data_IF_942652535133
#
_entry.id   IF_942652535133
#
_cell.length_a   1.000
_cell.length_b   1.000
_cell.length_c   1.000
_cell.angle_alpha   90.00
_cell.angle_beta   90.00
_cell.angle_gamma   90.00
#
_symmetry.space_group_name_H-M   'P 1'
#
loop_
_entity.id
_entity.type
_entity.pdbx_description
1 polymer ?
#
# COMPACT_ATOMS: atom_id res chain seq x y z
N UNK A 1 -12.72 11.24 -52.69
CA UNK A 1 -12.06 11.42 -51.54
C UNK A 1 -12.98 12.40 -50.38
N UNK A 2 -13.80 13.19 -50.84
CA UNK A 2 -15.13 13.49 -49.94
C UNK A 2 -15.76 12.99 -48.67
N UNK A 3 -16.11 11.77 -49.24
CA UNK A 3 -16.84 10.79 -48.67
C UNK A 3 -16.12 10.10 -47.60
N UNK A 4 -14.86 9.75 -47.61
CA UNK A 4 -13.64 9.31 -47.22
C UNK A 4 -13.55 9.92 -45.98
N UNK A 5 -13.23 11.48 -46.36
CA UNK A 5 -12.97 12.40 -45.55
C UNK A 5 -14.24 12.97 -44.05
N UNK A 6 -15.54 12.51 -44.36
CA UNK A 6 -16.52 12.54 -43.67
C UNK A 6 -16.92 11.43 -42.87
N UNK A 7 -16.49 10.20 -43.32
CA UNK A 7 -16.69 8.92 -42.92
C UNK A 7 -15.08 8.81 -41.49
N UNK A 8 -14.11 9.44 -41.71
CA UNK A 8 -12.60 9.71 -41.18
C UNK A 8 -12.72 10.93 -39.95
N UNK A 9 -13.81 11.55 -40.62
CA UNK A 9 -14.34 12.74 -39.49
C UNK A 9 -15.33 12.42 -38.56
N UNK A 10 -16.14 11.70 -38.85
CA UNK A 10 -16.88 11.19 -37.94
C UNK A 10 -16.48 9.51 -36.96
N UNK A 11 -15.32 9.36 -37.75
CA UNK A 11 -14.77 7.93 -36.81
C UNK A 11 -14.03 9.17 -35.65
N UNK A 12 -12.94 10.04 -35.70
CA UNK A 12 -12.42 11.02 -35.13
C UNK A 12 -13.01 11.22 -33.75
N UNK A 13 -14.40 11.95 -34.35
CA UNK A 13 -15.28 12.38 -33.00
C UNK A 13 -16.12 10.98 -32.36
N UNK A 14 -15.85 9.85 -32.61
CA UNK A 14 -16.50 8.54 -31.75
C UNK A 14 -15.24 8.63 -30.83
N UNK A 15 -14.28 8.59 -31.14
CA UNK A 15 -12.57 8.30 -30.53
C UNK A 15 -12.54 9.35 -29.18
N UNK A 16 -13.21 10.51 -29.38
CA UNK A 16 -12.77 11.86 -28.86
C UNK A 16 -13.54 11.14 -27.43
N UNK A 17 -15.22 11.20 -27.46
CA UNK A 17 -16.14 10.81 -26.33
C UNK A 17 -15.33 9.04 -26.22
N UNK A 18 -14.68 8.81 -26.16
CA UNK A 18 -14.43 7.14 -25.47
C UNK A 18 -13.30 7.22 -24.19
N UNK A 19 -12.51 8.50 -24.13
CA UNK A 19 -11.96 8.40 -22.80
C UNK A 19 -12.87 7.65 -21.92
N UNK A 20 -12.59 7.62 -20.75
CA UNK A 20 -13.00 6.82 -19.48
C UNK A 20 -12.29 7.70 -18.96
N UNK A 21 -12.98 9.01 -18.23
CA UNK A 21 -12.21 9.77 -17.10
C UNK A 21 -12.43 9.16 -16.35
N UNK A 22 -11.08 8.75 -15.80
CA UNK A 22 -10.84 7.73 -14.89
C UNK A 22 -11.01 8.91 -13.48
N UNK A 23 -11.90 8.76 -12.83
CA UNK A 23 -12.08 9.87 -11.83
C UNK A 23 -11.18 9.59 -10.38
N UNK A 24 -9.90 10.35 -10.99
CA UNK A 24 -8.69 10.46 -9.98
C UNK A 24 -8.63 11.34 -9.29
N UNK A 25 -8.22 11.46 -7.59
CA UNK A 25 -8.18 12.38 -7.26
C UNK A 25 -6.70 12.32 -6.22
N UNK A 26 -5.88 13.32 -6.08
CA UNK A 26 -4.81 13.85 -5.48
C UNK A 26 -4.79 13.62 -4.35
N UNK A 27 -4.73 12.81 -2.83
CA UNK A 27 -5.28 13.37 -1.20
C UNK A 27 -3.63 13.29 -1.04
N UNK A 28 -3.79 14.38 0.10
CA UNK A 28 -2.92 14.45 0.30
C UNK A 28 -2.82 14.95 2.32
N UNK A 29 -2.52 13.69 3.07
CA UNK A 29 -2.59 13.66 4.28
C UNK A 29 -1.32 13.82 4.71
N UNK A 30 -1.61 14.05 6.54
CA UNK A 30 -0.45 13.93 7.28
C UNK A 30 -0.52 13.18 8.60
N UNK A 31 0.32 12.52 9.16
CA UNK A 31 0.71 11.79 10.36
C UNK A 31 2.00 12.58 11.42
N UNK A 32 1.11 13.50 12.25
CA UNK A 32 2.74 14.76 12.22
C UNK A 32 3.05 15.10 11.29
N UNK A 33 4.22 15.38 11.26
CA UNK A 33 4.94 15.82 10.13
C UNK A 33 5.28 14.61 8.99
N UNK A 34 4.96 13.76 9.38
CA UNK A 34 5.20 12.78 8.03
C UNK A 34 4.49 12.54 6.64
N UNK A 35 3.93 12.86 5.52
CA UNK A 35 3.46 13.26 4.96
C UNK A 35 2.92 11.97 3.96
N UNK A 36 1.74 11.96 4.00
CA UNK A 36 0.50 10.47 3.07
C UNK A 36 0.23 10.96 2.03
N UNK A 37 0.91 11.01 1.22
CA UNK A 37 0.53 11.51 -0.28
C UNK A 37 -0.25 9.99 -1.32
N UNK A 38 -1.64 10.10 -1.35
CA UNK A 38 -2.06 9.21 -2.52
C UNK A 38 -2.84 9.88 -3.35
N UNK A 39 -3.35 8.53 -4.24
CA UNK A 39 -4.74 8.95 -4.94
C UNK A 39 -5.66 8.13 -4.87
N UNK A 40 -6.73 8.80 -4.91
CA UNK A 40 -8.02 8.20 -4.72
C UNK A 40 -8.90 8.31 -5.81
N UNK A 41 -9.19 6.56 -6.59
CA UNK A 41 -9.49 6.28 -7.82
C UNK A 41 -10.78 6.05 -7.68
N UNK A 42 -12.19 6.57 -7.74
CA UNK A 42 -13.45 6.48 -7.96
C UNK A 42 -13.96 5.62 -9.40
N UNK A 43 -14.95 4.46 -9.18
CA UNK A 43 -15.79 4.10 -10.18
C UNK A 43 -17.06 5.47 -10.43
N UNK A 44 -18.02 5.05 -11.69
CA UNK A 44 -18.90 6.18 -12.12
C UNK A 44 -20.45 5.62 -10.82
N UNK A 45 -20.21 3.94 -10.35
CA UNK A 45 -21.13 4.42 -9.15
C UNK A 45 -21.28 5.34 -8.28
N UNK A 46 -22.45 5.74 -7.70
CA UNK A 46 -22.30 6.49 -6.39
C UNK A 46 -22.70 5.27 -5.48
N UNK A 47 -21.94 5.69 -4.43
CA UNK A 47 -22.08 5.10 -3.12
C UNK A 47 -20.99 3.94 -3.26
N UNK A 48 -20.23 3.99 -3.87
CA UNK A 48 -19.53 2.65 -4.27
C UNK A 48 -18.37 2.31 -2.60
N UNK A 49 -18.09 0.97 -2.55
CA UNK A 49 -17.28 0.77 -1.03
C UNK A 49 -15.63 1.09 -1.53
N UNK A 50 -15.62 1.88 -0.67
CA UNK A 50 -13.72 1.72 -0.67
C UNK A 50 -13.14 0.91 -0.34
N UNK A 51 -11.85 0.72 -1.09
CA UNK A 51 -10.74 -0.20 -0.52
C UNK A 51 -9.41 0.67 -0.40
N UNK A 52 -8.93 0.69 0.74
CA UNK A 52 -7.83 1.11 1.12
C UNK A 52 -6.81 0.03 1.38
N UNK A 53 -5.29 0.40 0.36
CA UNK A 53 -4.54 -0.68 0.39
C UNK A 53 -3.43 -0.37 0.23
N UNK A 54 -3.08 -1.34 1.38
CA UNK A 54 -1.93 -1.28 2.35
C UNK A 54 -0.74 -2.03 1.92
N UNK A 55 -0.03 -1.13 1.66
CA UNK A 55 1.57 -1.93 0.95
C UNK A 55 2.48 -2.79 2.08
N UNK A 56 3.10 -3.51 1.03
CA UNK A 56 4.06 -4.99 2.22
C UNK A 56 5.35 -3.64 2.95
N UNK A 57 6.61 -5.00 2.57
CA UNK A 57 8.08 -4.24 2.93
C UNK A 57 8.47 -3.20 1.85
N UNK A 58 9.42 -2.92 2.06
CA UNK A 58 10.30 -2.04 1.35
C UNK A 58 9.86 -0.31 1.36
N UNK A 59 10.31 0.35 -0.20
CA UNK A 59 9.88 1.73 -0.30
C UNK A 59 9.09 1.82 -1.14
N UNK A 60 7.74 1.20 -1.64
CA UNK A 60 6.67 1.42 -1.89
C UNK A 60 6.04 2.53 -2.32
N UNK A 61 6.10 3.10 -3.75
CA UNK A 61 5.09 4.11 -4.05
C UNK A 61 3.60 3.90 -4.26
N UNK A 62 2.47 4.47 -4.03
CA UNK A 62 1.45 4.13 -4.22
C UNK A 62 0.89 3.45 -5.45
N UNK A 63 1.66 3.28 -6.79
CA UNK A 63 1.49 2.44 -8.05
C UNK A 63 2.03 1.07 -7.58
N UNK A 64 2.80 0.77 -6.95
CA UNK A 64 3.54 -0.64 -6.42
C UNK A 64 4.96 -0.43 -7.38
N UNK A 65 5.52 0.78 -7.50
CA UNK A 65 6.80 0.82 -8.08
C UNK A 65 8.06 0.85 -6.79
N UNK A 66 9.10 0.49 -7.01
CA UNK A 66 10.20 1.12 -5.73
C UNK A 66 11.24 1.60 -5.78
N UNK A 67 11.12 2.90 -5.79
CA UNK A 67 11.97 3.73 -6.30
C UNK A 67 13.65 3.38 -5.15
N UNK A 68 14.57 3.47 -6.43
CA UNK A 68 16.01 3.33 -6.46
C UNK A 68 15.96 1.60 -6.43
N UNK A 69 15.07 1.24 -6.84
CA UNK A 69 15.26 -0.54 -7.47
C UNK A 69 14.74 -0.28 -8.90
N UNK A 70 15.40 -1.71 -9.76
CA UNK A 70 14.39 -2.31 -10.63
C UNK A 70 13.08 -2.54 -10.83
N UNK A 71 12.14 -2.43 -10.05
CA UNK A 71 11.05 -2.49 -9.44
C UNK A 71 10.24 -1.39 -10.17
N UNK A 72 9.42 -1.65 -11.43
CA UNK A 72 8.97 -0.90 -11.93
C UNK A 72 7.33 -1.00 -12.51
N UNK A 73 6.92 -2.41 -11.82
CA UNK A 73 5.65 -2.73 -12.20
C UNK A 73 4.44 -2.33 -12.08
N UNK A 74 4.21 -1.08 -11.06
CA UNK A 74 2.86 -0.57 -11.57
C UNK A 74 1.48 -1.41 -10.83
N UNK A 75 1.90 -2.64 -10.03
CA UNK A 75 0.88 -3.75 -10.01
C UNK A 75 -0.15 -2.92 -8.95
N UNK A 76 0.37 -2.30 -7.75
CA UNK A 76 -1.08 -1.35 -7.02
C UNK A 76 -2.14 -0.73 -8.27
N UNK A 77 -1.51 0.07 -9.08
CA UNK A 77 -2.48 1.23 -10.12
C UNK A 77 -3.46 -0.34 -11.09
N UNK A 78 -2.67 -1.52 -11.74
CA UNK A 78 -3.48 -2.29 -12.50
C UNK A 78 -4.06 -3.01 -11.70
N UNK A 79 -4.08 -3.03 -10.35
CA UNK A 79 -5.36 -3.67 -9.19
C UNK A 79 -6.48 -2.80 -9.18
N UNK A 80 -6.00 -1.23 -9.33
CA UNK A 80 -6.65 -0.29 -8.59
C UNK A 80 -7.61 -0.15 -9.99
N UNK A 81 -7.16 0.09 -10.94
CA UNK A 81 -7.93 0.22 -12.80
C UNK A 81 -8.69 -1.02 -12.23
N UNK A 82 -8.58 -2.21 -12.45
CA UNK A 82 -9.01 -3.38 -12.73
C UNK A 82 -10.97 -3.15 -11.17
N UNK A 83 -10.41 -2.88 -10.37
CA UNK A 83 -10.92 -2.14 -9.34
C UNK A 83 -12.24 -1.32 -9.47
N UNK A 84 -11.80 -0.28 -9.83
CA UNK A 84 -12.87 0.67 -10.40
C UNK A 84 -13.62 0.01 -11.69
N UNK A 85 -13.13 -0.21 -12.34
CA UNK A 85 -13.97 -0.96 -13.48
C UNK A 85 -15.07 -2.00 -12.81
N UNK A 86 -14.52 -2.54 -11.60
CA UNK A 86 -15.91 -3.31 -11.10
C UNK A 86 -16.63 -2.71 -9.88
N UNK A 87 -16.70 -1.13 -10.20
CA UNK A 87 -17.54 -0.42 -8.87
C UNK A 87 -17.27 -0.19 -7.50
N UNK A 88 -15.68 -0.33 -7.50
CA UNK A 88 -15.03 -0.78 -6.47
C UNK A 88 -14.04 0.82 -5.92
N UNK A 89 -14.10 1.82 -5.17
CA UNK A 89 -13.11 2.70 -4.97
C UNK A 89 -11.89 2.35 -4.18
N UNK A 90 -11.22 3.04 -4.58
CA UNK A 90 -9.72 2.20 -4.14
C UNK A 90 -8.73 3.94 -3.81
N UNK A 91 -8.44 3.79 -2.24
CA UNK A 91 -7.13 4.96 -2.16
C UNK A 91 -6.14 4.38 -2.18
N UNK A 92 -4.92 4.53 -2.52
CA UNK A 92 -3.36 3.46 -2.97
C UNK A 92 -2.58 4.93 -2.49
N UNK A 93 -1.25 4.90 -1.45
CA UNK A 93 -0.57 5.83 -0.94
C UNK A 93 0.90 5.63 -1.15
N UNK A 94 1.78 6.53 -1.26
CA UNK A 94 2.90 6.28 -1.03
C UNK A 94 3.40 5.80 0.53
N UNK A 95 4.19 4.76 0.51
CA UNK A 95 4.86 4.30 1.73
C UNK A 95 5.64 5.21 2.71
N UNK A 96 5.41 5.84 3.79
CA UNK A 96 6.14 6.80 4.32
C UNK A 96 7.70 6.66 4.21
N UNK A 97 8.15 5.83 3.74
CA UNK A 97 9.73 5.32 3.28
C UNK A 97 9.83 5.64 1.98
N UNK A 98 8.75 5.44 1.13
CA UNK A 98 8.87 6.04 -0.03
C UNK A 98 8.37 7.31 -0.72
N UNK A 99 7.76 8.51 0.47
CA UNK A 99 7.16 9.46 -0.05
C UNK A 99 8.17 10.44 -0.01
N UNK A 100 8.91 11.26 -1.05
CA UNK A 100 10.66 12.05 -1.28
C UNK A 100 9.84 13.09 0.04
N UNK A 101 8.70 13.42 -0.20
CA UNK A 101 8.64 14.78 0.93
C UNK A 101 9.50 14.43 2.71
N UNK A 102 8.93 13.19 2.86
CA UNK A 102 9.70 12.35 4.31
C UNK A 102 10.85 12.40 4.14
N UNK A 103 11.95 12.95 2.80
CA UNK A 103 12.95 11.84 3.18
C UNK A 103 14.03 12.73 4.22
N UNK A 104 14.19 13.68 4.32
CA UNK A 104 14.63 14.94 5.79
C UNK A 104 14.09 13.92 7.19
N UNK A 105 13.03 13.71 7.21
CA UNK A 105 12.50 12.57 8.23
C UNK A 105 13.11 11.48 8.54
N UNK A 106 13.24 10.48 7.72
CA UNK A 106 13.37 9.63 7.38
C UNK A 106 14.74 9.03 8.01
N UNK A 107 15.70 10.03 8.59
CA UNK A 107 17.05 9.52 9.06
C UNK A 107 16.45 9.05 10.77
N UNK A 108 15.71 9.13 11.27
CA UNK A 108 15.13 8.68 12.66
C UNK A 108 14.63 7.31 12.55
N UNK A 109 14.84 6.68 13.29
CA UNK A 109 14.17 5.31 13.48
C UNK A 109 12.93 5.30 13.33
N UNK A 110 12.10 3.98 12.29
CA UNK A 110 11.02 3.75 11.80
C UNK A 110 10.52 2.59 12.72
N UNK A 111 9.64 2.65 13.43
CA UNK A 111 9.13 1.46 14.15
C UNK A 111 7.75 1.20 13.14
N UNK A 112 7.71 -0.22 13.80
CA UNK A 112 6.27 -0.55 13.06
C UNK A 112 5.25 -0.15 13.19
N UNK A 113 4.70 0.05 14.30
CA UNK A 113 3.66 0.73 14.72
C UNK A 113 3.57 2.52 14.15
N UNK A 114 4.61 2.71 13.52
CA UNK A 114 4.46 3.75 12.31
C UNK A 114 3.34 3.73 11.66
N UNK A 115 3.65 2.59 10.85
CA UNK A 115 2.97 2.55 9.26
C UNK A 115 1.25 1.96 10.24
N UNK A 116 1.49 1.12 11.43
CA UNK A 116 -0.17 1.55 11.62
C UNK A 116 -1.12 2.60 11.83
N UNK A 117 0.03 4.00 12.20
CA UNK A 117 -0.40 4.82 13.07
C UNK A 117 -0.81 5.90 11.21
N UNK A 118 -0.10 5.51 10.80
CA UNK A 118 -0.42 6.15 8.86
C UNK A 118 -1.93 5.27 8.26
N UNK A 119 -2.40 4.33 8.72
CA UNK A 119 -3.24 3.53 7.82
C UNK A 119 -4.51 3.76 8.98
N UNK A 120 -4.41 4.27 10.24
CA UNK A 120 -5.51 4.87 11.33
C UNK A 120 -5.82 6.11 10.86
N UNK A 121 -4.60 7.14 10.66
CA UNK A 121 -4.58 8.68 9.81
C UNK A 121 -5.62 8.59 8.73
N UNK A 122 -5.37 7.62 7.69
CA UNK A 122 -6.13 7.27 6.12
C UNK A 122 -7.01 6.98 6.60
N UNK A 123 -7.60 5.76 7.69
CA UNK A 123 -8.37 5.67 8.15
C UNK A 123 -10.06 6.59 8.62
N UNK A 124 -9.32 7.46 9.11
CA UNK A 124 -9.93 8.55 10.22
C UNK A 124 -10.33 9.43 9.11
N UNK A 125 -9.79 9.61 8.00
CA UNK A 125 -9.91 10.84 6.79
C UNK A 125 -11.22 10.25 5.77
N UNK A 126 -11.35 8.68 6.18
CA UNK A 126 -12.41 8.54 4.58
C UNK A 126 -13.77 8.12 5.86
N UNK A 127 -13.80 8.05 6.87
CA UNK A 127 -14.63 7.40 8.18
C UNK A 127 -16.61 7.69 7.26
N UNK A 128 -16.27 9.22 7.41
CA UNK A 128 -17.53 10.24 7.32
C UNK A 128 -17.80 10.55 5.75
N UNK A 129 -16.88 10.06 4.79
CA UNK A 129 -17.08 10.35 3.56
C UNK A 129 -18.28 9.58 2.92
N UNK A 130 -19.43 10.55 2.56
CA UNK A 130 -20.67 9.62 2.48
C UNK A 130 -20.59 9.49 0.37
N UNK A 131 -19.63 9.63 0.30
CA UNK A 131 -19.09 9.06 -1.26
C UNK A 131 -19.09 7.33 -1.02
N UNK A 132 -19.06 6.79 0.13
CA UNK A 132 -18.63 5.35 0.11
C UNK A 132 -19.35 4.43 0.62
N UNK A 133 -20.09 3.36 0.98
CA UNK A 133 -21.07 2.16 1.55
C UNK A 133 -20.18 1.93 2.79
N UNK A 134 -19.08 1.39 2.50
CA UNK A 134 -18.45 0.94 3.53
C UNK A 134 -16.61 1.38 3.40
N UNK A 135 -16.07 1.20 4.40
CA UNK A 135 -14.37 1.44 4.44
C UNK A 135 -13.80 0.02 4.47
N UNK A 136 -12.84 -0.50 3.42
CA UNK A 136 -12.49 -1.79 4.02
C UNK A 136 -10.87 -1.80 3.87
N UNK A 137 -10.06 -2.54 4.12
CA UNK A 137 -8.76 -2.56 4.00
C UNK A 137 -8.57 -3.73 3.02
N UNK A 138 -7.42 -3.73 2.24
CA UNK A 138 -6.61 -4.67 1.84
C UNK A 138 -5.36 -4.24 2.13
N UNK A 139 -4.73 -5.64 2.56
CA UNK A 139 -3.43 -5.51 3.51
C UNK A 139 -2.74 -6.61 2.40
N UNK A 140 -1.14 -6.26 1.79
CA UNK A 140 -0.53 -7.35 1.14
C UNK A 140 1.01 -7.19 1.57
N UNK A 141 1.13 -8.27 2.01
CA UNK A 141 2.47 -8.87 2.57
C UNK A 141 2.59 -8.44 4.32
N UNK A 142 3.59 -7.65 4.35
CA UNK A 142 3.87 -6.86 5.67
C UNK A 142 2.42 -5.94 5.83
N UNK A 143 2.14 -5.40 4.73
CA UNK A 143 0.92 -4.28 4.86
C UNK A 143 -0.48 -5.19 5.37
N UNK A 144 -0.24 -6.66 5.58
CA UNK A 144 -1.80 -7.17 6.09
C UNK A 144 -2.05 -7.35 7.40
N UNK A 145 -0.47 -7.80 8.39
CA UNK A 145 -0.15 -7.20 9.93
C UNK A 145 -0.58 -6.09 10.07
N UNK A 146 -0.07 -4.97 9.62
CA UNK A 146 -0.55 -3.76 9.50
C UNK A 146 -1.88 -3.12 9.47
N UNK A 147 -2.23 -3.60 8.65
CA UNK A 147 -3.52 -3.03 8.19
C UNK A 147 -4.64 -4.18 9.49
N UNK A 148 -4.51 -5.37 10.25
CA UNK A 148 -4.90 -5.50 10.90
C UNK A 148 -4.62 -4.89 12.55
N UNK A 149 -3.53 -4.46 12.33
CA UNK A 149 -3.62 -3.65 13.74
C UNK A 149 -3.95 -2.29 13.76
N UNK A 150 -4.50 -1.90 12.64
CA UNK A 150 -5.02 -0.40 11.94
C UNK A 150 -6.91 -0.29 12.05
N UNK A 151 -7.18 -1.66 12.75
CA UNK A 151 -8.63 -1.85 12.38
C UNK A 151 -9.23 -1.45 13.75
N UNK A 152 -10.59 -0.63 13.23
CA UNK A 152 -11.58 0.28 14.20
C UNK A 152 -12.85 -0.38 13.81
N UNK A 153 -13.90 0.65 14.54
CA UNK A 153 -15.09 -0.12 13.83
C UNK A 153 -16.07 0.86 12.78
N UNK A 154 -14.65 1.45 12.20
CA UNK A 154 -15.18 1.94 11.05
C UNK A 154 -14.40 1.15 9.82
N UNK A 155 -14.28 -0.03 10.02
CA UNK A 155 -13.74 -1.07 9.09
C UNK A 155 -14.68 -2.13 8.95
N UNK A 156 -15.53 -2.43 7.26
CA UNK A 156 -16.11 -3.21 7.38
C UNK A 156 -15.53 -4.53 7.07
N UNK A 157 -14.89 -4.43 6.53
CA UNK A 157 -13.99 -5.82 6.00
C UNK A 157 -12.46 -5.49 6.10
N UNK A 158 -11.38 -6.72 6.08
CA UNK A 158 -10.35 -6.93 5.86
C UNK A 158 -10.26 -7.84 4.64
N UNK A 159 -8.87 -7.55 3.99
CA UNK A 159 -8.69 -8.33 2.98
C UNK A 159 -6.90 -8.98 3.32
N UNK A 160 -6.44 -10.04 3.35
CA UNK A 160 -4.92 -10.18 3.53
C UNK A 160 -4.31 -10.76 2.24
N UNK A 161 -4.04 -10.20 1.45
CA UNK A 161 -3.18 -10.98 0.39
C UNK A 161 -1.72 -11.42 0.91
N UNK A 162 -1.17 -12.78 0.50
CA UNK A 162 0.42 -12.98 0.70
C UNK A 162 0.82 -12.50 2.27
N UNK A 163 -0.12 -12.45 3.12
CA UNK A 163 -0.20 -11.96 4.69
C UNK A 163 0.54 -12.97 5.46
N UNK A 164 1.69 -12.69 6.31
CA UNK A 164 2.55 -13.87 7.23
C UNK A 164 1.49 -14.53 7.98
N UNK A 165 1.46 -15.56 7.95
CA UNK A 165 0.69 -16.75 8.54
C UNK A 165 1.27 -17.07 10.04
N UNK A 166 2.46 -17.17 10.06
CA UNK A 166 3.70 -17.49 11.15
C UNK A 166 4.01 -16.14 11.76
N UNK A 167 4.58 -17.04 12.94
CA UNK A 167 5.02 -15.51 14.11
C UNK A 167 6.28 -14.68 12.99
N UNK A 168 6.81 -13.52 13.35
CA UNK A 168 7.76 -12.69 12.82
C UNK A 168 9.47 -13.55 12.45
N UNK A 169 9.36 -13.86 13.49
CA UNK A 169 10.76 -14.93 13.81
C UNK A 169 10.65 -15.81 13.03
N UNK A 170 9.62 -16.83 12.93
CA UNK A 170 9.90 -18.17 12.24
C UNK A 170 9.97 -17.76 11.04
N UNK A 171 8.86 -16.49 10.12
CA UNK A 171 9.24 -16.57 8.72
C UNK A 171 10.80 -15.97 8.21
N UNK A 172 11.31 -14.79 9.41
CA UNK A 172 12.79 -14.40 9.16
C UNK A 172 13.86 -15.57 9.00
N UNK A 173 13.33 -16.79 10.68
CA UNK A 173 14.76 -17.51 10.38
C UNK A 173 14.85 -18.34 8.90
N UNK A 174 13.00 -18.56 8.34
CA UNK A 174 12.70 -19.63 7.43
C UNK A 174 13.39 -18.95 5.69
N UNK A 175 12.92 -17.73 6.33
CA UNK A 175 13.78 -16.83 4.59
C UNK A 175 14.89 -16.40 5.00
N UNK A 176 16.05 -16.40 6.13
CA UNK A 176 17.16 -16.66 6.13
C UNK A 176 17.39 -17.73 6.04
N UNK A 177 17.18 -18.70 6.40
CA UNK A 177 17.85 -20.43 5.94
C UNK A 177 18.20 -20.60 4.25
N UNK A 178 17.04 -20.53 3.82
CA UNK A 178 17.26 -20.16 1.91
C UNK A 178 18.22 -19.33 1.75
N UNK A 179 18.87 -18.16 1.90
CA UNK A 179 19.97 -17.92 1.84
C UNK A 179 21.06 -18.07 2.74
N UNK A 180 21.13 -18.80 4.00
CA UNK A 180 22.91 -18.86 4.38
C UNK A 180 21.76 -19.75 5.69
N UNK A 181 22.20 -20.96 6.24
CA UNK A 181 22.05 -21.76 7.75
C UNK A 181 22.74 -20.87 8.63
N UNK A 182 23.69 -20.18 8.85
CA UNK A 182 24.42 -19.53 9.41
C UNK A 182 23.71 -18.34 9.86
N UNK A 183 23.26 -17.58 8.72
CA UNK A 183 22.32 -16.34 9.00
C UNK A 183 20.89 -16.54 10.10
N UNK A 184 20.60 -17.31 9.80
CA UNK A 184 18.85 -18.54 10.31
C UNK A 184 19.51 -18.31 11.52
N UNK A 185 20.61 -19.27 12.01
CA UNK A 185 20.61 -19.91 13.18
C UNK A 185 21.12 -18.62 14.40
N UNK A 186 21.95 -17.57 13.64
CA UNK A 186 22.29 -16.48 14.36
C UNK A 186 21.11 -15.62 14.19
N UNK A 187 20.27 -14.93 13.84
CA UNK A 187 18.82 -14.25 13.57
C UNK A 187 17.77 -15.15 14.68
N UNK A 188 17.30 -16.89 14.89
CA UNK A 188 16.97 -17.01 15.96
C UNK A 188 17.74 -16.78 17.24
N UNK A 189 19.08 -17.28 17.46
CA UNK A 189 19.77 -16.88 18.57
C UNK A 189 19.34 -15.42 19.06
N UNK A 190 19.30 -14.46 18.32
CA UNK A 190 18.83 -12.83 18.05
C UNK A 190 17.44 -12.87 18.88
N UNK A 191 16.82 -13.61 17.97
CA UNK A 191 14.94 -13.78 18.51
C UNK A 191 14.43 -14.38 19.94
N UNK A 192 15.29 -15.18 20.23
CA UNK A 192 15.56 -15.91 21.93
C UNK A 192 15.81 -14.38 22.71
N UNK A 193 17.13 -13.69 22.76
CA UNK A 193 17.76 -12.92 23.32
C UNK A 193 16.74 -11.87 23.25
N UNK A 194 15.80 -11.67 22.64
CA UNK A 194 14.33 -10.37 22.41
C UNK A 194 13.86 -10.78 22.98
N UNK A 195 13.23 -12.37 23.07
CA UNK A 195 11.98 -12.55 23.36
C UNK A 195 11.98 -12.41 25.19
N UNK A 196 13.11 -12.79 25.33
CA UNK A 196 14.11 -13.29 26.77
C UNK A 196 13.73 -11.66 27.32
N UNK A 197 14.51 -11.34 27.21
CA UNK A 197 15.12 -9.87 27.86
C UNK A 197 14.44 -8.53 27.16
N UNK A 198 13.96 -8.48 26.11
CA UNK A 198 13.01 -7.36 25.67
C UNK A 198 14.30 -6.48 24.61
N UNK A 199 15.72 -6.60 24.54
CA UNK A 199 16.79 -5.94 23.63
C UNK A 199 17.44 -7.49 23.06
N UNK A 200 18.40 -6.91 22.05
CA UNK A 200 19.34 -7.63 21.54
C UNK A 200 20.65 -6.89 22.15
N UNK A 201 21.07 -7.32 22.99
CA UNK A 201 22.81 -6.13 23.59
C UNK A 201 23.88 -6.40 22.30
N UNK A 202 24.20 -7.27 21.73
CA UNK A 202 25.06 -7.22 20.61
C UNK A 202 24.46 -7.68 19.03
N UNK A 203 24.02 -6.68 18.14
CA UNK A 203 23.86 -7.10 16.69
C UNK A 203 25.14 -7.24 16.08
N UNK A 204 25.48 -8.66 15.70
CA UNK A 204 26.82 -8.77 14.49
C UNK A 204 26.38 -8.53 13.19
N UNK A 205 27.39 -7.34 12.74
CA UNK A 205 27.05 -7.08 11.23
C UNK A 205 27.22 -7.98 10.37
N UNK A 206 27.47 -9.02 10.40
CA UNK A 206 27.75 -10.11 9.48
C UNK A 206 27.46 -11.57 10.31
N UNK A 207 26.64 -11.82 10.88
CA UNK A 207 25.75 -12.66 11.86
C UNK A 207 25.19 -12.24 13.22
#
# INVERSE_FOLDING_TARGET
MKALLVVLSVLFLTVINAQEVKKSQEIQLTNGDFAIDGVLQLPDKIKSPLLIYVPGSGNIDRNGNQPNTFVQASYIQQLADSLVAKGIAIFRYDKRTANTKNKALLSQSICFEDFVSDVKAIISYFRNDERFSSVNLLGHSQGALVAMLAIDSDISRLICVAGPSENVEQTLVAQLRKQSPALADKAKEHFQELMETGNIAQVHPFF
#
